data_IF_488021873569
#
_entry.id   IF_488021873569
#
_cell.length_a   1.000
_cell.length_b   1.000
_cell.length_c   1.000
_cell.angle_alpha   90.00
_cell.angle_beta   90.00
_cell.angle_gamma   90.00
#
_symmetry.space_group_name_H-M   'P 1'
#
loop_
_entity.id
_entity.type
_entity.pdbx_description
1 polymer ?
#
# COMPACT_ATOMS: atom_id res chain seq x y z
N UNK A 1 -5.83 9.71 15.13
CA UNK A 1 -4.65 9.59 14.58
C UNK A 1 -3.82 11.70 14.59
N UNK A 2 -3.14 11.52 15.03
CA UNK A 2 -2.36 13.05 15.00
C UNK A 2 -1.75 13.09 13.74
N UNK A 3 -1.87 14.54 13.17
CA UNK A 3 -0.81 14.85 11.34
C UNK A 3 0.63 14.61 11.97
N UNK A 4 0.94 15.03 13.25
CA UNK A 4 2.55 14.67 13.54
C UNK A 4 3.03 12.94 13.82
N UNK A 5 1.71 12.14 14.10
CA UNK A 5 2.04 10.87 14.29
C UNK A 5 1.88 10.41 13.02
N UNK A 6 1.15 10.67 11.98
CA UNK A 6 0.85 10.21 10.55
C UNK A 6 1.99 10.36 9.89
N UNK A 7 3.27 12.00 9.93
CA UNK A 7 4.09 11.93 9.59
C UNK A 7 4.90 10.94 9.99
N UNK A 8 4.96 10.49 11.04
CA UNK A 8 6.74 9.50 11.33
C UNK A 8 5.85 8.17 11.27
N UNK A 9 4.50 8.16 10.77
CA UNK A 9 4.24 6.64 10.55
C UNK A 9 4.57 6.38 9.22
N UNK A 10 4.48 7.33 8.79
CA UNK A 10 4.14 7.02 7.17
C UNK A 10 5.56 7.34 6.68
N UNK A 11 6.71 7.87 7.44
CA UNK A 11 7.90 8.25 7.45
C UNK A 11 8.86 6.76 7.44
N UNK A 12 8.26 5.77 8.40
CA UNK A 12 8.21 4.55 8.50
C UNK A 12 8.28 3.34 7.10
N UNK A 13 7.54 3.83 6.69
CA UNK A 13 7.43 2.89 4.98
C UNK A 13 8.91 3.32 4.76
N UNK A 14 9.30 3.86 4.54
CA UNK A 14 10.61 4.03 3.47
C UNK A 14 11.42 2.67 4.13
N UNK A 15 12.05 2.64 5.06
CA UNK A 15 12.26 1.12 5.85
C UNK A 15 12.10 0.00 5.33
N UNK A 16 10.38 -0.02 4.82
CA UNK A 16 9.72 -1.36 4.42
C UNK A 16 9.65 -1.62 3.17
N UNK A 17 9.54 -0.02 2.42
CA UNK A 17 10.18 -0.11 0.86
C UNK A 17 11.35 -0.85 0.65
N UNK A 18 12.62 -0.04 1.65
CA UNK A 18 14.10 -0.84 1.39
C UNK A 18 13.88 -2.36 1.43
N UNK A 19 13.21 -2.83 2.68
CA UNK A 19 13.01 -4.20 3.07
C UNK A 19 12.30 -5.19 1.94
N UNK A 20 11.36 -4.53 1.05
CA UNK A 20 10.68 -5.11 0.30
C UNK A 20 11.53 -5.24 -1.33
N UNK A 21 12.07 -4.10 -1.43
CA UNK A 21 12.92 -4.53 -2.75
C UNK A 21 13.50 -5.29 -2.39
N UNK A 22 14.69 -5.45 -1.39
CA UNK A 22 15.33 -6.61 -0.97
C UNK A 22 14.78 -8.15 -0.87
N UNK A 23 13.87 -8.07 -0.77
CA UNK A 23 13.06 -9.68 -0.22
C UNK A 23 12.83 -9.79 -2.09
N UNK A 24 12.74 -8.59 -2.82
CA UNK A 24 11.91 -9.33 -4.42
C UNK A 24 13.31 -9.47 -4.82
N UNK A 25 14.58 -8.74 -4.76
CA UNK A 25 15.82 -9.14 -5.38
C UNK A 25 15.89 -10.13 -5.34
N UNK A 26 15.66 -11.05 -4.15
CA UNK A 26 16.25 -12.30 -3.70
C UNK A 26 15.35 -13.46 -4.47
N UNK A 27 14.22 -12.83 -4.64
CA UNK A 27 13.01 -13.88 -5.72
C UNK A 27 13.68 -13.61 -7.12
N UNK A 28 13.62 -12.39 -7.53
CA UNK A 28 13.96 -12.43 -8.58
C UNK A 28 15.21 -13.31 -9.05
N UNK A 29 16.51 -13.27 -8.21
CA UNK A 29 17.72 -14.46 -8.02
C UNK A 29 16.93 -15.72 -8.38
N UNK A 30 16.32 -15.88 -7.80
CA UNK A 30 15.87 -17.42 -7.41
C UNK A 30 14.77 -17.71 -8.57
N UNK A 31 13.92 -16.81 -9.09
CA UNK A 31 13.39 -17.23 -10.01
C UNK A 31 14.19 -17.41 -11.47
N UNK A 32 15.48 -16.34 -11.88
CA UNK A 32 16.44 -16.54 -12.86
C UNK A 32 17.07 -18.02 -12.92
N UNK A 33 17.77 -18.18 -11.41
CA UNK A 33 18.48 -19.70 -11.34
C UNK A 33 17.35 -20.88 -12.13
N UNK A 34 16.16 -21.05 -11.35
CA UNK A 34 15.49 -21.52 -11.79
C UNK A 34 14.41 -21.86 -12.64
N UNK A 35 14.74 -21.40 -13.78
CA UNK A 35 14.02 -20.87 -15.11
C UNK A 35 13.48 -22.04 -15.71
N UNK A 36 15.33 -22.58 -16.16
CA UNK A 36 15.34 -23.62 -17.46
C UNK A 36 14.42 -24.85 -16.99
N UNK A 37 14.50 -25.07 -15.16
CA UNK A 37 14.15 -26.19 -14.81
C UNK A 37 12.69 -26.45 -14.69
N UNK A 38 11.60 -25.18 -14.75
CA UNK A 38 10.44 -25.12 -14.09
C UNK A 38 9.74 -23.93 -14.86
N UNK A 39 10.01 -23.62 -16.18
CA UNK A 39 9.88 -22.55 -17.21
C UNK A 39 8.27 -22.99 -17.17
N UNK A 40 7.87 -23.99 -17.57
CA UNK A 40 6.52 -24.86 -18.39
C UNK A 40 5.44 -25.18 -17.00
N UNK A 41 6.41 -25.16 -15.48
CA UNK A 41 5.10 -26.15 -14.90
C UNK A 41 4.43 -24.70 -14.41
N UNK A 42 3.01 -25.16 -13.65
CA UNK A 42 2.12 -23.89 -13.58
C UNK A 42 2.48 -23.01 -12.00
N UNK A 43 2.91 -23.73 -11.22
CA UNK A 43 3.46 -22.74 -10.38
C UNK A 43 4.51 -21.58 -10.34
N UNK A 44 5.01 -22.27 -11.07
CA UNK A 44 6.22 -21.31 -11.60
C UNK A 44 6.00 -20.31 -12.73
N UNK A 45 5.03 -20.33 -13.10
CA UNK A 45 4.31 -19.29 -14.07
C UNK A 45 3.59 -18.30 -13.09
N UNK A 46 2.55 -18.86 -11.86
CA UNK A 46 2.66 -17.83 -11.37
C UNK A 46 3.51 -17.40 -10.20
N UNK A 47 4.71 -18.05 -9.84
CA UNK A 47 5.34 -16.92 -9.58
C UNK A 47 6.37 -15.67 -10.49
N UNK A 48 6.39 -15.85 -11.81
CA UNK A 48 6.64 -15.02 -13.22
C UNK A 48 5.71 -13.95 -13.23
N UNK A 49 4.36 -14.34 -12.45
CA UNK A 49 2.96 -13.33 -12.42
C UNK A 49 3.53 -12.61 -11.05
N UNK A 50 3.81 -13.35 -9.93
CA UNK A 50 4.11 -12.52 -9.20
C UNK A 50 5.34 -11.44 -9.14
N UNK A 51 6.51 -11.79 -9.43
CA UNK A 51 7.79 -10.72 -10.05
C UNK A 51 7.23 -9.93 -11.36
N UNK A 52 6.11 -10.07 -11.76
CA UNK A 52 5.51 -8.93 -13.39
C UNK A 52 4.43 -7.57 -12.06
N UNK A 53 3.75 -8.28 -11.33
CA UNK A 53 3.25 -7.52 -10.40
C UNK A 53 3.92 -6.36 -9.78
N UNK A 54 4.76 -6.40 -8.91
CA UNK A 54 6.08 -5.82 -8.35
C UNK A 54 7.00 -5.26 -9.16
N UNK A 55 6.78 -5.28 -10.56
CA UNK A 55 7.64 -3.92 -11.26
C UNK A 55 6.14 -3.03 -11.30
N UNK A 56 5.27 -2.74 -10.84
CA UNK A 56 4.23 -1.60 -11.04
C UNK A 56 4.49 -0.98 -9.63
N UNK A 57 5.50 -1.55 -8.50
CA UNK A 57 5.54 -0.96 -7.16
C UNK A 57 6.81 -0.65 -6.97
N UNK A 58 7.12 0.48 -7.68
CA UNK A 58 8.61 1.19 -7.97
C UNK A 58 8.56 1.89 -6.27
N UNK A 59 10.54 1.45 -5.69
CA UNK A 59 10.56 1.68 -4.54
C UNK A 59 10.58 3.22 -4.39
N UNK A 60 10.93 3.83 -5.11
CA UNK A 60 11.05 5.60 -5.73
C UNK A 60 9.75 6.20 -5.47
N UNK A 61 9.18 5.96 -6.78
CA UNK A 61 7.38 6.09 -6.52
C UNK A 61 7.00 6.12 -5.29
N UNK A 62 6.64 4.58 -4.38
CA UNK A 62 6.34 5.02 -3.38
C UNK A 62 6.98 5.93 -2.49
N UNK A 63 8.32 5.87 -2.43
CA UNK A 63 9.32 6.90 -1.19
C UNK A 63 8.53 8.57 -1.82
N UNK A 64 8.58 9.01 -3.06
CA UNK A 64 8.00 9.86 -3.48
C UNK A 64 7.02 10.28 -2.90
N UNK A 65 5.56 9.05 -3.04
CA UNK A 65 4.51 9.77 -2.42
C UNK A 65 4.13 9.68 -0.96
N UNK A 66 5.22 9.09 -0.42
CA UNK A 66 5.39 9.34 1.23
C UNK A 66 5.76 10.91 1.56
N UNK A 67 6.63 11.32 0.54
CA UNK A 67 6.88 13.00 0.59
C UNK A 67 5.76 13.72 0.72
N UNK A 68 4.91 13.26 -0.59
CA UNK A 68 3.94 14.11 -0.76
C UNK A 68 2.88 13.97 0.47
N UNK A 69 2.60 12.68 0.81
CA UNK A 69 1.71 12.76 2.01
C UNK A 69 1.87 13.89 3.40
N UNK A 70 3.27 13.81 3.54
CA UNK A 70 3.98 14.40 4.43
C UNK A 70 4.26 15.89 4.40
N UNK A 71 4.37 16.52 3.04
CA UNK A 71 4.45 17.93 2.49
C UNK A 71 2.50 18.15 3.28
N UNK A 72 1.49 17.62 2.10
CA UNK A 72 0.30 17.92 2.44
C UNK A 72 -0.21 17.87 4.14
N UNK A 73 0.29 16.62 4.59
CA UNK A 73 0.17 16.55 6.58
C UNK A 73 0.67 17.79 7.30
N UNK A 74 1.59 18.02 6.67
CA UNK A 74 2.32 19.88 7.12
C UNK A 74 1.48 20.77 6.80
N UNK A 75 0.97 20.92 5.49
CA UNK A 75 -0.13 21.94 5.23
C UNK A 75 -1.24 22.01 5.82
N UNK A 76 -1.93 20.84 6.75
CA UNK A 76 -2.99 21.02 6.82
C UNK A 76 -2.75 21.04 9.04
N UNK A 77 -1.47 21.27 9.06
CA UNK A 77 -0.87 21.26 10.46
C UNK A 77 -1.22 22.97 10.56
N UNK A 78 -2.22 23.36 11.76
CA UNK A 78 -2.32 24.32 12.61
C UNK A 78 -1.23 24.86 13.47
N UNK A 79 -0.63 26.36 12.57
CA UNK A 79 0.75 26.97 13.29
C UNK A 79 0.28 27.29 14.39
N UNK A 80 1.48 27.98 15.34
CA UNK A 80 1.01 28.69 16.98
C UNK A 80 0.70 29.72 16.72
N UNK A 81 -0.54 29.95 17.60
CA UNK A 81 -2.07 31.23 17.19
C UNK A 81 -2.70 31.27 16.20
N UNK A 82 -2.89 30.28 15.47
CA UNK A 82 -3.88 30.03 14.41
C UNK A 82 -5.06 28.96 15.09
N UNK A 83 -6.59 29.25 14.46
CA UNK A 83 -7.55 28.18 15.35
C UNK A 83 -7.78 27.41 14.04
N UNK A 84 -7.42 28.01 12.25
CA UNK A 84 -7.29 26.08 11.58
C UNK A 84 -6.62 26.92 10.43
N UNK A 85 -6.88 26.60 9.17
CA UNK A 85 -5.91 27.01 8.08
C UNK A 85 -6.91 28.09 7.12
N UNK A 86 -6.53 28.64 6.64
CA UNK A 86 -7.12 29.52 5.81
C UNK A 86 -7.71 28.95 4.77
N UNK A 87 -9.19 29.72 4.48
CA UNK A 87 -9.81 28.95 3.57
C UNK A 87 -9.18 29.10 1.92
N UNK A 88 -8.57 30.37 1.83
CA UNK A 88 -8.24 30.40 0.57
C UNK A 88 -6.96 29.56 0.02
N UNK A 89 -5.71 29.46 0.97
CA UNK A 89 -5.25 28.21 0.72
C UNK A 89 -5.91 26.43 0.95
N UNK A 90 -7.01 26.43 1.72
CA UNK A 90 -7.16 24.94 1.68
C UNK A 90 -8.29 24.89 0.47
N UNK A 91 -8.89 25.70 -0.41
CA UNK A 91 -9.42 25.57 -1.89
C UNK A 91 -8.71 26.12 -2.64
N UNK A 92 -7.24 26.26 -2.97
CA UNK A 92 -5.93 25.99 -3.96
C UNK A 92 -5.04 25.29 -3.42
N UNK A 93 -3.99 25.35 -3.43
CA UNK A 93 -2.79 24.23 -3.53
C UNK A 93 -3.24 23.10 -2.85
N UNK A 94 -3.73 23.16 -1.56
CA UNK A 94 -3.66 22.12 -0.51
C UNK A 94 -5.00 21.29 -0.97
N UNK A 95 -5.54 21.52 -1.91
CA UNK A 95 -6.83 20.41 -1.89
C UNK A 95 -6.22 19.83 -3.69
N UNK A 96 -5.70 20.65 -4.40
CA UNK A 96 -4.58 19.92 -5.42
C UNK A 96 -3.71 18.97 -5.08
N UNK A 97 -3.07 19.24 -4.24
CA UNK A 97 -2.12 18.53 -4.03
C UNK A 97 -2.46 17.05 -2.96
N UNK A 98 -3.84 17.38 -1.66
CA UNK A 98 -4.39 16.17 -1.60
C UNK A 98 -5.14 15.60 -2.41
N UNK A 99 -5.97 15.88 -3.40
CA UNK A 99 -6.53 15.48 -4.63
C UNK A 99 -5.74 14.47 -5.62
N UNK A 100 -3.90 15.13 -5.43
CA UNK A 100 -2.77 13.74 -6.09
C UNK A 100 -2.55 12.98 -5.69
N UNK A 101 -2.49 13.18 -4.31
CA UNK A 101 -2.12 11.77 -3.17
C UNK A 101 -3.06 11.08 -2.62
N UNK A 102 -4.52 11.26 -2.51
CA UNK A 102 -5.49 10.60 -2.67
C UNK A 102 -5.56 9.45 -3.84
N UNK A 103 -5.74 9.76 -4.37
CA UNK A 103 -5.66 9.16 -6.14
C UNK A 103 -4.54 8.03 -6.00
N UNK A 104 -3.12 8.95 -5.99
CA UNK A 104 -2.03 7.79 -5.68
C UNK A 104 -2.49 6.42 -4.72
N UNK A 105 -2.75 7.13 -3.47
CA UNK A 105 -2.89 6.41 -2.32
C UNK A 105 -3.59 4.90 -2.87
N UNK A 106 -5.00 5.39 -3.37
CA UNK A 106 -6.05 4.31 -4.04
C UNK A 106 -5.46 3.56 -4.67
N UNK A 107 -4.45 3.50 -5.86
CA UNK A 107 -3.97 2.99 -7.37
C UNK A 107 -3.45 2.54 -6.28
N UNK A 108 -2.04 3.02 -5.42
CA UNK A 108 -1.13 2.01 -4.69
C UNK A 108 -1.46 0.61 -3.70
N UNK A 109 -3.09 0.99 -3.15
CA UNK A 109 -3.45 0.14 -2.23
C UNK A 109 -4.11 -0.95 -3.23
N UNK A 110 -4.93 -0.84 -4.63
CA UNK A 110 -5.26 -1.52 -5.53
C UNK A 110 -4.20 -2.72 -5.97
N UNK A 111 -2.93 -2.14 -6.37
CA UNK A 111 -2.10 -2.66 -6.94
C UNK A 111 -1.40 -3.57 -5.83
N UNK A 112 -1.11 -3.40 -4.62
CA UNK A 112 -0.47 -3.77 -3.28
C UNK A 112 -1.76 -5.15 -3.53
N UNK A 113 -3.00 -5.24 -3.06
CA UNK A 113 -4.32 -6.21 -3.14
C UNK A 113 -3.72 -7.28 -4.06
N UNK A 114 -3.56 -6.70 -5.92
CA UNK A 114 -3.26 -7.62 -7.22
C UNK A 114 -2.11 -8.54 -6.75
N UNK A 115 -1.15 -7.68 -6.36
CA UNK A 115 0.46 -8.41 -5.87
C UNK A 115 -0.04 -9.36 -5.15
N UNK A 116 -0.96 -9.10 -3.84
CA UNK A 116 -1.00 -9.81 -2.50
C UNK A 116 -1.59 -11.31 -2.83
N UNK A 117 -2.75 -11.35 -4.42
CA UNK A 117 -3.18 -12.28 -4.83
C UNK A 117 -2.53 -13.22 -5.05
N UNK A 118 -1.88 -12.47 -6.49
CA UNK A 118 -0.77 -13.41 -6.79
C UNK A 118 -0.20 -14.38 -5.81
N UNK A 119 0.81 -13.64 -4.58
CA UNK A 119 1.33 -14.30 -3.90
C UNK A 119 0.75 -15.27 -2.88
N UNK A 120 -0.46 -15.26 -2.72
CA UNK A 120 -1.48 -16.40 -2.00
C UNK A 120 -1.46 -17.49 -2.52
N UNK A 121 -2.26 -17.07 -4.21
CA UNK A 121 -2.19 -18.33 -4.87
C UNK A 121 -0.67 -19.13 -5.58
N UNK A 122 0.71 -18.22 -5.88
CA UNK A 122 1.85 -18.49 -5.60
C UNK A 122 2.40 -19.47 -4.41
N UNK A 123 1.92 -19.18 -3.16
CA UNK A 123 2.06 -19.92 -1.46
C UNK A 123 1.59 -21.21 -2.02
N UNK A 124 0.22 -21.76 -2.13
CA UNK A 124 -0.72 -22.49 -2.32
C UNK A 124 -0.16 -23.42 -3.17
N UNK A 125 0.29 -23.26 -4.67
CA UNK A 125 0.47 -23.74 -5.10
C UNK A 125 2.23 -24.48 -5.21
N UNK A 126 3.23 -23.87 -4.45
CA UNK A 126 4.22 -24.05 -3.87
C UNK A 126 4.10 -25.15 -2.61
N UNK A 127 3.06 -25.16 -1.72
CA UNK A 127 2.53 -25.53 -0.91
C UNK A 127 2.39 -26.96 -1.41
N UNK A 128 1.36 -27.49 -2.39
CA UNK A 128 1.19 -28.64 -3.10
C UNK A 128 2.28 -29.76 -3.41
N UNK A 129 3.18 -28.33 -3.64
CA UNK A 129 4.77 -29.22 -4.32
C UNK A 129 5.42 -29.53 -3.08
N UNK A 130 5.24 -28.62 -2.41
CA UNK A 130 6.13 -29.34 -0.86
C UNK A 130 5.54 -30.52 -0.04
N UNK A 131 3.88 -30.51 -0.30
CA UNK A 131 3.59 -31.44 0.27
C UNK A 131 3.40 -33.10 -0.64
N UNK A 132 4.18 -32.83 -1.98
CA UNK A 132 4.69 -34.03 -2.61
C UNK A 132 5.89 -34.19 -2.56
N UNK A 133 6.70 -33.47 -1.73
CA UNK A 133 8.01 -33.78 -0.92
C UNK A 133 8.52 -33.50 -2.71
N UNK A 134 8.21 -32.42 -3.27
CA UNK A 134 9.21 -32.04 -4.56
C UNK A 134 9.93 -30.67 -4.64
N UNK A 135 10.96 -30.88 -4.91
CA UNK A 135 11.97 -29.81 -4.78
C UNK A 135 12.15 -29.38 -3.17
N UNK A 136 12.15 -29.65 -2.32
CA UNK A 136 11.57 -29.30 -0.77
C UNK A 136 12.42 -27.83 -0.38
N UNK A 137 13.78 -27.70 -0.91
CA UNK A 137 14.50 -26.89 -0.35
C UNK A 137 13.98 -25.31 -1.22
N UNK A 138 13.69 -25.44 -2.46
CA UNK A 138 13.18 -24.31 -3.52
C UNK A 138 11.69 -23.81 -2.70
N UNK A 139 10.78 -24.90 -2.15
CA UNK A 139 9.45 -24.50 -2.14
C UNK A 139 9.35 -24.02 -0.77
N UNK A 140 10.17 -24.63 0.17
CA UNK A 140 10.59 -23.89 1.52
C UNK A 140 10.99 -22.31 1.14
N UNK A 141 11.92 -21.81 0.69
CA UNK A 141 12.91 -20.62 0.65
C UNK A 141 11.86 -19.78 0.21
N UNK A 142 10.59 -20.21 -1.48
CA UNK A 142 10.14 -19.30 -2.35
C UNK A 142 8.89 -19.36 -1.07
N UNK A 143 8.22 -20.42 -0.15
CA UNK A 143 6.95 -20.19 0.65
C UNK A 143 7.67 -19.01 1.55
N UNK A 144 8.83 -18.93 1.97
CA UNK A 144 8.87 -18.25 3.08
C UNK A 144 9.00 -16.49 2.81
N UNK A 145 9.75 -16.78 1.52
CA UNK A 145 9.89 -15.59 1.28
C UNK A 145 8.17 -14.98 0.14
N UNK A 146 7.61 -15.36 -0.48
CA UNK A 146 6.01 -15.21 -0.26
C UNK A 146 5.50 -14.51 0.89
N UNK A 147 5.46 -15.14 1.68
CA UNK A 147 4.87 -14.67 3.28
C UNK A 147 5.53 -13.34 3.77
N UNK A 148 6.37 -13.40 4.01
CA UNK A 148 7.19 -12.12 4.13
C UNK A 148 6.76 -10.72 3.28
N UNK A 149 6.87 -11.14 1.82
CA UNK A 149 6.30 -10.30 1.23
C UNK A 149 4.89 -10.01 1.32
N UNK A 150 4.24 -10.84 1.85
CA UNK A 150 3.23 -10.50 1.61
C UNK A 150 2.14 -9.70 3.24
N UNK A 151 3.45 -10.16 4.41
CA UNK A 151 3.44 -9.16 5.57
C UNK A 151 3.83 -7.78 5.23
N UNK A 152 4.38 -7.29 4.60
CA UNK A 152 5.54 -6.35 4.19
C UNK A 152 4.16 -5.30 3.63
N UNK A 153 3.52 -6.38 2.59
CA UNK A 153 2.34 -5.41 1.95
C UNK A 153 1.63 -4.75 2.93
N UNK A 154 1.17 -6.14 3.71
CA UNK A 154 -0.15 -5.62 4.66
C UNK A 154 0.73 -4.36 5.69
N UNK A 155 1.69 -4.48 6.27
CA UNK A 155 1.97 -3.21 7.04
C UNK A 155 2.18 -1.89 6.19
N UNK A 156 2.28 -1.80 4.72
CA UNK A 156 1.90 -0.94 3.67
C UNK A 156 0.97 -0.19 3.52
N UNK A 157 -0.03 -1.49 2.83
CA UNK A 157 -1.35 -1.20 3.25
C UNK A 157 -1.99 -0.80 4.08
N UNK A 158 -1.74 -1.38 5.26
CA UNK A 158 -2.79 -0.66 6.13
C UNK A 158 -2.02 0.83 7.00
N UNK A 159 -1.06 1.18 6.58
CA UNK A 159 0.10 2.54 6.76
C UNK A 159 -0.92 3.88 5.93
N UNK A 160 -0.81 2.99 4.50
CA UNK A 160 -1.68 4.14 3.38
C UNK A 160 -3.15 4.12 3.43
N UNK A 161 -3.73 3.60 3.80
CA UNK A 161 -5.19 3.33 4.43
C UNK A 161 -5.71 3.82 5.64
N UNK A 162 -4.89 3.85 6.61
CA UNK A 162 -4.58 5.47 7.56
C UNK A 162 -4.23 6.29 7.18
N UNK A 163 -3.16 6.52 6.44
CA UNK A 163 -2.85 8.31 5.78
C UNK A 163 -4.13 8.46 4.91
N UNK A 164 -4.70 7.89 4.07
CA UNK A 164 -5.86 8.19 3.20
C UNK A 164 -7.07 8.67 4.11
N UNK A 165 -7.01 8.17 5.21
CA UNK A 165 -7.82 8.96 5.73
C UNK A 165 -8.33 9.41 6.91
N UNK A 166 -6.87 9.82 7.44
CA UNK A 166 -6.37 10.78 8.10
C UNK A 166 -6.29 12.16 7.83
N UNK A 167 -5.94 12.13 6.30
CA UNK A 167 -6.02 13.21 5.41
C UNK A 167 -7.34 13.97 5.08
N UNK A 168 -8.14 12.81 4.63
CA UNK A 168 -9.31 13.40 4.49
C UNK A 168 -9.99 13.56 5.72
N UNK A 169 -10.15 13.18 6.74
CA UNK A 169 -10.89 13.90 7.99
C UNK A 169 -9.86 15.26 8.69
N UNK A 170 -8.87 15.42 8.69
CA UNK A 170 -8.09 16.35 8.51
C UNK A 170 -8.57 17.57 7.63
N UNK A 171 -8.93 17.47 6.55
CA UNK A 171 -8.60 18.53 5.59
C UNK A 171 -10.17 18.62 5.91
N UNK A 172 -11.09 17.59 5.95
CA UNK A 172 -12.34 18.08 6.31
C UNK A 172 -12.99 19.03 7.59
N UNK A 173 -12.19 18.32 8.26
CA UNK A 173 -12.28 19.09 9.46
C UNK A 173 -11.72 20.73 9.48
N UNK A 174 -10.59 21.06 8.66
CA UNK A 174 -10.20 22.52 8.39
C UNK A 174 -10.93 22.90 7.43
N UNK A 175 -11.71 22.72 6.63
CA UNK A 175 -12.72 23.16 5.90
C UNK A 175 -13.65 23.53 6.84
N UNK A 176 -14.33 22.85 7.59
CA UNK A 176 -15.62 22.99 8.64
C UNK A 176 -15.41 24.11 9.53
N UNK A 177 -13.99 24.24 10.09
CA UNK A 177 -13.64 25.09 10.87
C UNK A 177 -13.35 26.69 9.91
N UNK A 178 -13.17 26.40 8.90
CA UNK A 178 -12.71 27.76 7.69
C UNK A 178 -14.10 28.18 7.29
N UNK A 179 -14.90 27.27 6.88
CA UNK A 179 -15.90 27.58 5.81
C UNK A 179 -17.04 26.66 6.00
N UNK A 180 -17.91 26.42 7.08
CA UNK A 180 -18.65 25.54 7.72
C UNK A 180 -19.92 25.18 6.55
N UNK A 181 -20.04 25.99 5.49
CA UNK A 181 -20.81 25.96 4.78
C UNK A 181 -20.63 25.21 3.29
N UNK A 182 -19.19 24.82 2.97
CA UNK A 182 -18.88 24.21 2.28
C UNK A 182 -18.34 22.57 2.50
N UNK A 183 -18.49 22.39 4.10
CA UNK A 183 -18.20 21.04 4.45
C UNK A 183 -18.82 19.96 3.64
N UNK A 184 -20.52 20.40 4.02
CA UNK A 184 -21.33 19.05 3.53
C UNK A 184 -20.69 18.79 1.69
N UNK A 185 -20.60 19.79 0.79
CA UNK A 185 -20.00 19.71 -0.69
C UNK A 185 -18.45 18.70 -0.36
N UNK A 186 -17.75 19.29 -0.31
CA UNK A 186 -16.16 18.87 0.40
C UNK A 186 -17.13 17.41 0.84
N UNK A 187 -17.43 16.82 1.79
CA UNK A 187 -17.21 15.80 1.92
C UNK A 187 -17.89 14.73 0.81
N UNK A 188 -19.18 15.15 0.11
CA UNK A 188 -19.12 14.84 -0.84
C UNK A 188 -18.15 14.32 -1.83
N UNK A 189 -17.24 15.56 -2.22
CA UNK A 189 -16.19 15.28 -3.35
C UNK A 189 -15.33 14.43 -2.58
N UNK A 190 -14.65 14.22 -1.06
CA UNK A 190 -14.02 13.29 -0.46
C UNK A 190 -14.53 11.96 -1.04
N UNK A 191 -15.79 11.86 -0.60
CA UNK A 191 -16.02 10.14 -1.13
C UNK A 191 -15.95 9.70 -2.61
N UNK A 192 -14.98 10.53 -3.51
CA UNK A 192 -14.99 10.05 -4.49
C UNK A 192 -13.76 9.81 -4.73
N UNK A 193 -12.57 9.83 -3.34
CA UNK A 193 -11.89 8.90 -2.94
C UNK A 193 -11.24 7.67 -2.67
N UNK A 194 -12.53 7.29 -2.29
CA UNK A 194 -13.37 6.06 -1.27
C UNK A 194 -12.40 4.29 -1.76
N UNK A 195 -11.53 3.75 -0.64
CA UNK A 195 -11.18 3.02 -0.89
C UNK A 195 -11.39 1.30 -1.07
N UNK A 196 -11.85 0.97 -2.06
CA UNK A 196 -12.76 0.38 -2.28
C UNK A 196 -12.78 -1.15 -1.36
N UNK A 197 -13.88 -1.55 -1.06
CA UNK A 197 -13.99 -2.64 -0.01
C UNK A 197 -13.25 -3.42 0.32
N UNK A 198 -12.93 -4.70 -1.05
CA UNK A 198 -12.68 -5.29 -1.51
C UNK A 198 -11.08 -5.35 -0.54
N UNK A 199 -10.04 -4.00 -0.53
CA UNK A 199 -8.98 -4.07 -0.45
C UNK A 199 -8.93 -3.80 1.16
N UNK A 200 -9.98 -4.14 1.87
CA UNK A 200 -10.15 -3.78 3.63
C UNK A 200 -9.76 -4.70 4.18
N UNK A 201 -10.31 -6.52 3.55
CA UNK A 201 -10.06 -7.65 3.61
C UNK A 201 -8.58 -8.10 3.88
N UNK A 202 -7.84 -7.44 2.98
CA UNK A 202 -6.19 -7.59 3.11
C UNK A 202 -5.75 -6.72 4.26
N UNK A 203 -6.61 -6.08 4.93
CA UNK A 203 -5.94 -5.85 6.27
C UNK A 203 -6.34 -6.76 7.71
N UNK A 204 -7.08 -7.51 7.22
CA UNK A 204 -7.50 -8.59 8.29
C UNK A 204 -6.57 -9.62 8.24
N UNK A 205 -5.93 -10.21 9.46
CA UNK A 205 -5.19 -11.18 9.52
C UNK A 205 -5.71 -12.57 8.87
N UNK A 206 -6.64 -12.10 8.48
CA UNK A 206 -7.79 -13.86 8.50
C UNK A 206 -7.38 -14.01 6.65
N UNK A 207 -6.95 -13.06 5.74
CA UNK A 207 -6.22 -13.57 4.01
C UNK A 207 -5.96 -14.78 3.90
N UNK A 208 -5.55 -15.55 4.92
CA UNK A 208 -5.16 -17.16 4.47
C UNK A 208 -6.45 -18.00 4.71
N UNK A 209 -7.84 -17.76 5.59
CA UNK A 209 -8.90 -18.93 6.15
C UNK A 209 -10.00 -18.55 5.04
N UNK A 210 -10.15 -17.68 4.31
CA UNK A 210 -11.43 -17.72 3.49
C UNK A 210 -10.91 -18.19 1.92
N UNK A 211 -11.23 -19.66 2.18
CA UNK A 211 -11.55 -20.78 1.03
C UNK A 211 -11.84 -21.71 1.64
N UNK A 212 -13.18 -21.90 1.65
CA UNK A 212 -13.80 -23.38 2.29
C UNK A 212 -15.07 -23.57 1.22
#
# INVERSE_FOLDING_TARGET
>A
MDLKQLVNDVGALNEAFDVLDEELQVLRKLIYKNTSQHRRAKYFQYLVQVKRMHRLLKKEELKEVVVKIQKVARMLQIKDGMHHVAWKNLNSDIKMDLDGVLRQIVAIVQTCVEAMEAEKKTYQALGTQFAMTFFVPFCVVVNSLLGRLYVLKQTILIRFIQAHHCLILAYLAQVAHANPLRAGTTAIQLSGYEIPRHVLVYCDSTGLSNER
#
